data_IF_744025868864
#
_entry.id   IF_744025868864
#
_cell.length_a   1.000
_cell.length_b   1.000
_cell.length_c   1.000
_cell.angle_alpha   90.00
_cell.angle_beta   90.00
_cell.angle_gamma   90.00
#
_symmetry.space_group_name_H-M   'P 1'
#
loop_
_entity.id
_entity.type
_entity.pdbx_description
1 polymer ?
#
# COMPACT_ATOMS: atom_id res chain seq x y z
N UNK A 1 -31.13 -42.26 -61.19
CA UNK A 1 -31.52 -41.16 -60.31
C UNK A 1 -31.03 -41.79 -58.66
N UNK A 2 -30.34 -40.92 -58.73
CA UNK A 2 -29.25 -41.51 -57.39
C UNK A 2 -29.42 -40.12 -56.46
N UNK A 3 -30.15 -40.32 -55.33
CA UNK A 3 -30.14 -39.42 -54.55
C UNK A 3 -28.93 -39.09 -53.39
N UNK A 4 -28.24 -38.15 -53.10
CA UNK A 4 -27.00 -37.75 -52.27
C UNK A 4 -27.38 -37.14 -50.88
N UNK A 5 -27.09 -38.06 -50.06
CA UNK A 5 -27.60 -37.88 -48.42
C UNK A 5 -26.50 -37.02 -48.00
N UNK A 6 -26.58 -35.51 -47.91
CA UNK A 6 -25.24 -34.92 -47.51
C UNK A 6 -25.78 -35.14 -45.61
N UNK A 7 -24.59 -35.56 -45.02
CA UNK A 7 -24.81 -35.87 -43.60
C UNK A 7 -23.94 -34.73 -43.41
N UNK A 8 -24.48 -33.65 -42.58
CA UNK A 8 -24.07 -32.29 -41.96
C UNK A 8 -23.47 -32.66 -40.35
N UNK A 9 -22.26 -33.06 -40.04
CA UNK A 9 -21.75 -32.84 -39.06
C UNK A 9 -21.00 -31.49 -38.17
N UNK A 10 -22.20 -31.44 -37.36
CA UNK A 10 -22.28 -30.63 -36.14
C UNK A 10 -20.94 -30.97 -35.21
N UNK A 11 -19.82 -30.62 -35.47
CA UNK A 11 -18.70 -30.40 -34.51
C UNK A 11 -19.21 -29.37 -33.56
N UNK A 12 -19.38 -29.65 -32.08
CA UNK A 12 -20.02 -28.88 -31.47
C UNK A 12 -18.36 -28.77 -30.20
N UNK A 13 -17.84 -27.65 -30.53
CA UNK A 13 -16.57 -27.08 -30.12
C UNK A 13 -17.41 -26.68 -28.86
N UNK A 14 -16.88 -27.28 -27.75
CA UNK A 14 -17.47 -27.35 -26.29
C UNK A 14 -15.99 -25.98 -26.34
N UNK A 15 -16.16 -24.95 -26.11
CA UNK A 15 -15.50 -24.31 -25.16
C UNK A 15 -15.36 -24.61 -23.43
N UNK A 16 -14.34 -25.17 -23.50
CA UNK A 16 -13.94 -25.32 -21.64
C UNK A 16 -13.43 -24.24 -21.35
N UNK A 17 -14.15 -22.97 -20.99
CA UNK A 17 -13.93 -22.42 -20.04
C UNK A 17 -13.05 -22.97 -18.96
N UNK A 18 -11.62 -23.15 -19.05
CA UNK A 18 -10.63 -23.06 -17.97
C UNK A 18 -11.28 -22.17 -16.63
N UNK A 19 -11.44 -22.97 -15.39
CA UNK A 19 -11.80 -22.11 -14.39
C UNK A 19 -10.59 -21.01 -14.39
N UNK A 20 -10.71 -20.06 -14.69
CA UNK A 20 -9.57 -18.62 -13.88
C UNK A 20 -9.37 -18.66 -12.71
N UNK A 21 -8.18 -19.96 -12.81
CA UNK A 21 -8.40 -20.17 -10.69
C UNK A 21 -7.80 -18.21 -10.84
N UNK A 22 -8.70 -18.36 -9.55
CA UNK A 22 -8.07 -16.56 -8.81
C UNK A 22 -6.86 -16.66 -8.50
N UNK A 23 -6.11 -15.73 -9.14
CA UNK A 23 -4.55 -15.55 -8.35
C UNK A 23 -4.16 -14.81 -7.00
N UNK A 24 -3.62 -16.00 -6.25
CA UNK A 24 -3.88 -15.23 -4.90
C UNK A 24 -2.38 -14.62 -5.07
N UNK A 25 -3.15 -13.32 -4.22
CA UNK A 25 -2.56 -11.82 -4.30
C UNK A 25 -1.99 -11.33 -2.90
N UNK A 26 -1.18 -10.85 -2.67
CA UNK A 26 -0.53 -10.57 -1.10
C UNK A 26 -0.42 -10.95 -0.10
N UNK A 27 -0.18 -10.99 1.47
CA UNK A 27 -0.29 -11.72 2.27
C UNK A 27 -1.67 -12.07 3.25
N UNK A 28 -2.01 -13.18 2.99
CA UNK A 28 -3.46 -13.24 3.58
C UNK A 28 -3.02 -13.98 5.34
N UNK A 29 -3.70 -13.21 6.02
CA UNK A 29 -3.46 -13.72 7.32
C UNK A 29 -5.10 -14.53 7.87
N UNK A 30 -4.91 -15.57 8.45
CA UNK A 30 -6.32 -15.79 9.78
C UNK A 30 -6.16 -14.89 11.09
N UNK A 31 -6.59 -14.67 12.35
CA UNK A 31 -5.96 -13.85 13.44
C UNK A 31 -7.09 -14.85 14.06
N UNK A 32 -7.05 -15.57 15.06
CA UNK A 32 -8.05 -15.81 16.46
C UNK A 32 -7.53 -15.95 17.40
N UNK A 33 -8.84 -15.62 18.31
CA UNK A 33 -8.86 -15.35 19.41
C UNK A 33 -10.00 -14.54 19.87
N UNK A 34 -10.27 -14.96 21.43
CA UNK A 34 -11.72 -14.04 22.22
C UNK A 34 -12.71 -14.71 21.76
N UNK A 35 -12.37 -16.00 21.32
CA UNK A 35 -13.54 -16.62 20.54
C UNK A 35 -13.84 -16.38 19.01
N UNK A 36 -13.27 -15.41 18.61
CA UNK A 36 -13.92 -14.65 17.42
C UNK A 36 -12.55 -14.78 16.06
N UNK A 37 -12.86 -14.91 15.06
CA UNK A 37 -11.98 -14.69 14.20
C UNK A 37 -12.05 -13.61 13.32
N UNK A 38 -10.78 -13.04 12.31
CA UNK A 38 -10.49 -11.84 11.85
C UNK A 38 -9.92 -12.95 10.61
N UNK A 39 -9.49 -11.76 9.45
CA UNK A 39 -8.92 -12.06 8.56
C UNK A 39 -7.98 -10.75 8.23
N UNK A 40 -6.79 -10.87 8.36
CA UNK A 40 -5.81 -10.08 8.09
C UNK A 40 -5.30 -10.08 6.66
N UNK A 41 -5.40 -8.87 5.82
CA UNK A 41 -4.81 -8.91 4.46
C UNK A 41 -3.68 -7.43 4.07
N UNK A 42 -2.78 -7.58 2.97
CA UNK A 42 -1.69 -7.04 2.83
C UNK A 42 -1.87 -6.15 1.52
N UNK A 43 -2.10 -5.03 1.37
CA UNK A 43 -2.76 -4.15 0.59
C UNK A 43 -1.46 -3.27 -0.59
N UNK A 44 -1.52 -2.52 -1.50
CA UNK A 44 -0.74 -1.59 -2.05
C UNK A 44 -1.67 -0.43 -2.32
N UNK A 45 -1.49 0.61 -2.34
CA UNK A 45 -2.11 2.15 -2.28
C UNK A 45 -1.79 2.19 -3.64
N UNK A 46 -0.88 1.73 -4.10
CA UNK A 46 -0.97 2.11 -5.99
C UNK A 46 -1.04 1.34 -6.87
N UNK A 47 -1.93 0.89 -7.59
CA UNK A 47 -2.36 -0.52 -8.26
C UNK A 47 -2.42 -0.48 -9.91
N UNK A 48 -2.17 -1.39 -10.06
CA UNK A 48 -2.30 -1.69 -12.21
C UNK A 48 -4.12 -2.54 -12.48
N UNK A 49 -4.23 -2.12 -13.08
CA UNK A 49 -5.52 -3.23 -13.80
C UNK A 49 -5.35 -4.52 -13.38
N UNK A 50 -4.62 -4.95 -13.74
CA UNK A 50 -4.10 -6.60 -13.79
C UNK A 50 -4.41 -6.56 -12.36
N UNK A 51 -4.49 -5.90 -10.97
CA UNK A 51 -4.23 -6.51 -9.88
C UNK A 51 -5.71 -7.06 -9.85
N UNK A 52 -7.10 -6.42 -10.69
CA UNK A 52 -8.35 -6.96 -10.54
C UNK A 52 -8.62 -8.15 -11.47
N UNK A 53 -9.64 -8.54 -10.97
CA UNK A 53 -10.55 -8.63 -9.96
C UNK A 53 -9.15 -9.48 -8.94
N UNK A 54 -9.34 -9.23 -7.42
CA UNK A 54 -9.01 -9.96 -6.26
C UNK A 54 -9.09 -11.11 -6.52
N UNK A 55 -8.69 -11.63 -5.84
CA UNK A 55 -9.01 -13.11 -5.76
C UNK A 55 -10.37 -13.69 -4.40
N UNK A 56 -10.16 -14.49 -5.10
CA UNK A 56 -11.99 -15.15 -4.18
C UNK A 56 -11.85 -15.11 -2.62
N UNK A 57 -10.88 -15.50 -2.20
CA UNK A 57 -10.92 -15.41 -0.78
C UNK A 57 -10.92 -14.12 -0.18
N UNK A 58 -10.41 -13.26 -0.75
CA UNK A 58 -10.22 -12.18 -0.08
C UNK A 58 -11.72 -11.12 -0.07
N UNK A 59 -12.60 -11.16 -1.39
CA UNK A 59 -13.95 -10.69 -1.78
C UNK A 59 -14.73 -11.27 -0.98
N UNK A 60 -14.75 -12.40 -1.05
CA UNK A 60 -15.97 -13.59 0.34
C UNK A 60 -15.79 -13.01 1.60
N UNK A 61 -14.16 -13.14 1.75
CA UNK A 61 -13.94 -12.46 3.77
C UNK A 61 -14.53 -11.10 3.85
N UNK A 62 -14.15 -10.34 2.46
CA UNK A 62 -14.46 -8.68 2.94
C UNK A 62 -16.62 -9.09 2.75
N UNK A 63 -17.08 -10.00 2.30
CA UNK A 63 -18.17 -10.33 2.06
C UNK A 63 -19.12 -10.89 3.05
N UNK A 64 -18.19 -11.52 3.85
CA UNK A 64 -18.47 -12.16 5.25
C UNK A 64 -18.78 -11.27 6.63
N UNK A 65 -17.72 -10.00 6.54
CA UNK A 65 -17.62 -9.44 7.24
C UNK A 65 -18.59 -8.08 7.40
N UNK A 66 -18.80 -7.83 8.96
CA UNK A 66 -19.62 -6.35 8.79
C UNK A 66 -18.64 -5.43 9.37
N UNK A 67 -17.52 -5.60 9.32
CA UNK A 67 -16.48 -3.95 9.34
C UNK A 67 -15.83 -4.59 8.26
N UNK A 68 -14.99 -3.79 8.25
CA UNK A 68 -13.68 -3.87 7.19
C UNK A 68 -12.92 -2.37 8.35
N UNK A 69 -11.60 -2.62 9.00
CA UNK A 69 -10.77 -1.76 9.39
C UNK A 69 -9.78 -1.56 8.33
N UNK A 70 -9.34 -0.32 7.67
CA UNK A 70 -8.43 0.20 7.08
C UNK A 70 -7.11 1.02 8.04
N UNK A 71 -6.14 0.89 7.52
CA UNK A 71 -4.96 2.37 8.28
C UNK A 71 -5.84 3.19 8.12
N UNK A 72 -6.43 3.82 6.88
CA UNK A 72 -7.30 4.84 6.57
C UNK A 72 -7.86 4.66 5.58
N UNK A 73 -9.51 5.43 5.54
CA UNK A 73 -10.81 4.94 4.79
C UNK A 73 -10.21 6.05 3.05
N UNK A 74 -9.57 6.14 2.41
CA UNK A 74 -8.94 6.75 0.82
C UNK A 74 -9.96 7.10 0.38
N UNK A 75 -11.15 6.64 0.55
CA UNK A 75 -12.81 7.24 -0.41
C UNK A 75 -13.02 8.76 0.14
N UNK A 76 -12.53 8.74 1.62
CA UNK A 76 -13.46 9.60 2.31
C UNK A 76 -12.87 10.82 2.30
N UNK A 77 -12.78 12.15 1.20
CA UNK A 77 -12.23 13.21 1.19
C UNK A 77 -12.91 14.40 1.64
N UNK A 78 -12.69 14.87 2.60
CA UNK A 78 -13.38 15.30 3.94
C UNK A 78 -12.41 17.22 3.18
N UNK A 79 -13.27 18.13 3.40
CA UNK A 79 -12.60 19.74 3.31
C UNK A 79 -11.79 19.90 4.33
N UNK A 80 -12.06 19.10 5.71
CA UNK A 80 -11.32 19.35 6.55
C UNK A 80 -9.74 18.39 6.41
N UNK A 81 -9.68 16.87 6.04
CA UNK A 81 -9.00 16.50 5.29
C UNK A 81 -7.94 17.13 4.61
N UNK A 82 -8.53 17.53 3.37
CA UNK A 82 -7.54 18.58 2.39
C UNK A 82 -6.97 20.09 3.03
N UNK A 83 -7.92 20.29 4.08
CA UNK A 83 -7.21 21.40 4.44
C UNK A 83 -6.21 21.37 5.65
N UNK A 84 -6.26 19.90 6.73
CA UNK A 84 -4.90 19.44 7.03
C UNK A 84 -3.74 18.93 6.24
N UNK A 85 -3.95 18.68 5.38
CA UNK A 85 -2.84 18.30 4.11
C UNK A 85 -2.31 19.36 3.69
N UNK A 86 -3.16 20.22 3.08
CA UNK A 86 -2.21 21.73 2.81
C UNK A 86 -1.36 22.35 3.80
N UNK A 87 -2.02 22.47 5.17
CA UNK A 87 -1.46 23.74 6.85
C UNK A 87 -0.06 22.48 6.45
N UNK A 88 0.47 21.31 6.02
CA UNK A 88 1.80 20.43 6.49
C UNK A 88 2.08 20.39 5.68
N UNK A 89 1.68 20.52 4.08
CA UNK A 89 2.34 20.68 2.92
C UNK A 89 3.65 21.64 2.43
N UNK A 90 3.00 23.22 3.18
CA UNK A 90 3.54 24.35 2.54
C UNK A 90 4.62 24.14 3.45
N UNK A 91 6.02 24.62 2.63
CA UNK A 91 7.47 25.12 3.58
C UNK A 91 7.60 26.55 3.60
N UNK A 92 8.49 26.49 3.97
CA UNK A 92 8.52 28.05 5.08
C UNK A 92 10.11 28.43 4.38
N UNK A 93 10.07 29.71 3.96
CA UNK A 93 11.90 30.45 3.79
C UNK A 93 13.13 29.80 4.60
N UNK A 94 12.76 29.68 5.97
CA UNK A 94 13.86 28.64 6.66
C UNK A 94 13.77 27.38 6.08
N UNK A 95 13.02 26.77 5.95
CA UNK A 95 13.32 25.05 4.87
C UNK A 95 13.65 25.05 3.86
N UNK A 96 13.24 26.16 2.98
CA UNK A 96 13.99 25.85 1.95
C UNK A 96 15.87 26.72 2.21
N UNK A 97 15.94 27.91 2.83
CA UNK A 97 17.35 27.88 2.98
C UNK A 97 18.18 27.23 3.82
N UNK A 98 17.65 25.89 4.10
CA UNK A 98 18.40 24.89 4.74
C UNK A 98 18.50 23.78 3.36
N UNK A 99 17.92 23.71 2.49
CA UNK A 99 18.39 22.61 1.39
C UNK A 99 19.80 22.48 0.75
N UNK A 100 20.53 21.34 0.90
CA UNK A 100 21.64 21.08 0.52
C UNK A 100 22.17 22.05 -0.80
N UNK A 101 23.12 22.98 -1.05
CA UNK A 101 23.40 23.53 -2.30
C UNK A 101 23.31 22.47 -3.50
N UNK A 102 24.29 21.43 -3.52
CA UNK A 102 23.71 20.31 -4.53
C UNK A 102 22.76 19.42 -5.11
N UNK A 103 21.51 19.68 -3.89
CA UNK A 103 20.37 19.13 -4.04
C UNK A 103 19.54 20.10 -5.33
N UNK A 104 19.75 21.36 -5.33
CA UNK A 104 18.74 22.44 -5.56
C UNK A 104 19.00 21.82 -7.50
N UNK A 105 19.94 21.87 -8.14
CA UNK A 105 19.87 21.96 -9.72
C UNK A 105 19.47 20.27 -10.11
N UNK A 106 19.53 19.58 -9.17
CA UNK A 106 19.08 17.93 -9.21
C UNK A 106 17.79 18.21 -9.59
N UNK A 107 17.33 18.87 -7.66
CA UNK A 107 15.48 18.43 -7.62
C UNK A 107 15.11 19.60 -8.82
N UNK A 108 15.46 20.63 -9.43
CA UNK A 108 15.14 21.72 -10.79
C UNK A 108 14.72 20.60 -11.95
N UNK A 109 16.08 20.00 -12.18
CA UNK A 109 16.09 19.09 -13.59
C UNK A 109 15.19 18.08 -13.29
N UNK A 110 15.00 17.23 -11.99
CA UNK A 110 13.90 16.44 -11.90
C UNK A 110 12.47 16.77 -12.16
N UNK A 111 12.02 17.83 -11.41
CA UNK A 111 10.82 18.58 -11.60
C UNK A 111 10.55 18.82 -13.24
N UNK A 112 11.54 19.52 -13.95
CA UNK A 112 11.32 19.99 -15.39
C UNK A 112 11.05 18.60 -16.10
N UNK A 113 11.79 17.49 -15.89
CA UNK A 113 11.94 15.94 -16.49
C UNK A 113 9.96 15.18 -16.50
N UNK A 114 9.87 15.50 -15.33
CA UNK A 114 8.45 15.19 -14.70
C UNK A 114 7.05 16.16 -15.19
N UNK A 115 7.77 17.14 -15.78
CA UNK A 115 6.61 18.78 -16.56
C UNK A 115 6.32 19.10 -15.30
N UNK A 116 6.87 19.06 -14.61
CA UNK A 116 6.19 19.92 -12.98
C UNK A 116 6.61 21.52 -12.73
N UNK A 117 6.20 22.66 -12.16
CA UNK A 117 6.55 23.63 -12.01
C UNK A 117 7.75 23.22 -11.38
N UNK A 118 9.13 23.83 -11.91
CA UNK A 118 10.44 24.23 -10.80
C UNK A 118 10.08 24.51 -9.43
N UNK A 119 9.17 25.29 -9.82
CA UNK A 119 8.57 26.30 -8.49
C UNK A 119 8.03 25.89 -7.27
N UNK A 120 8.14 24.30 -7.40
CA UNK A 120 6.97 23.17 -6.69
C UNK A 120 8.48 23.51 -5.63
N UNK A 121 9.67 23.32 -5.93
CA UNK A 121 10.79 23.11 -4.77
C UNK A 121 10.93 24.14 -3.89
N UNK A 122 10.47 25.59 -3.86
CA UNK A 122 10.19 26.54 -2.84
C UNK A 122 8.65 26.62 -2.18
N UNK A 123 7.73 25.79 -2.99
CA UNK A 123 6.60 25.97 -1.92
C UNK A 123 5.93 25.05 -0.79
N UNK A 124 6.75 23.45 -1.59
CA UNK A 124 6.33 22.36 -1.24
C UNK A 124 7.70 21.80 0.11
N UNK A 125 7.24 21.49 1.56
CA UNK A 125 8.31 20.78 2.19
C UNK A 125 8.82 19.35 1.58
N UNK A 126 9.94 19.35 1.85
CA UNK A 126 11.04 18.17 1.21
C UNK A 126 10.05 16.76 1.02
N UNK A 127 9.76 16.21 2.01
CA UNK A 127 8.71 14.86 2.45
C UNK A 127 7.92 15.30 1.37
N UNK A 128 6.80 16.28 0.95
CA UNK A 128 5.71 16.38 0.04
C UNK A 128 6.26 16.72 -0.85
N UNK A 129 7.60 16.72 -1.49
CA UNK A 129 8.40 16.86 -2.63
C UNK A 129 8.92 15.32 -2.63
N UNK A 130 9.20 14.35 -2.43
CA UNK A 130 9.56 13.35 -2.16
C UNK A 130 8.18 12.36 -2.56
N UNK A 131 7.01 12.62 -1.84
CA UNK A 131 5.76 11.77 -2.26
C UNK A 131 5.46 12.05 -3.69
N UNK A 132 5.15 13.94 -4.11
CA UNK A 132 4.95 13.82 -5.17
C UNK A 132 5.83 13.33 -6.11
N UNK A 133 7.05 13.31 -6.40
CA UNK A 133 7.74 12.87 -7.29
C UNK A 133 7.64 11.39 -7.22
N UNK A 134 7.83 10.59 -6.25
CA UNK A 134 7.55 9.31 -6.41
C UNK A 134 6.43 8.78 -7.12
N UNK A 135 5.26 9.63 -6.66
CA UNK A 135 3.79 9.31 -6.94
C UNK A 135 3.35 9.95 -9.02
N UNK A 136 4.15 10.60 -8.85
CA UNK A 136 4.58 10.96 -10.63
C UNK A 136 5.47 10.06 -11.24
N UNK A 137 6.26 9.54 -10.32
CA UNK A 137 6.77 8.54 -11.63
C UNK A 137 6.87 7.13 -11.62
N UNK A 138 6.05 6.84 -10.44
CA UNK A 138 4.95 5.59 -10.55
C UNK A 138 3.84 5.48 -11.43
N UNK A 139 3.20 6.91 -11.71
CA UNK A 139 2.37 6.98 -12.75
C UNK A 139 2.81 6.83 -13.92
N UNK A 140 4.34 7.04 -14.67
CA UNK A 140 4.76 6.45 -15.70
C UNK A 140 5.14 5.33 -15.83
N UNK A 141 4.86 4.83 -15.14
CA UNK A 141 4.71 2.98 -15.12
C UNK A 141 3.49 1.84 -14.69
N UNK A 142 2.42 3.00 -14.98
CA UNK A 142 1.16 2.87 -14.99
C UNK A 142 0.47 2.70 -13.36
N UNK A 143 1.48 2.71 -12.77
CA UNK A 143 0.65 2.68 -11.14
C UNK A 143 -0.25 3.94 -11.05
N UNK A 144 -1.50 3.52 -10.21
CA UNK A 144 -2.14 4.93 -10.09
C UNK A 144 -3.01 4.09 -8.73
N UNK A 145 -3.26 6.06 -7.47
CA UNK A 145 -3.79 5.38 -6.57
C UNK A 145 -5.22 5.07 -6.28
N UNK A 146 -5.96 5.39 -7.72
CA UNK A 146 -7.43 5.07 -7.62
C UNK A 146 -7.34 3.66 -7.48
N UNK A 147 -6.53 2.78 -8.13
CA UNK A 147 -6.23 1.66 -8.21
C UNK A 147 -5.92 0.81 -6.92
N UNK A 148 -5.56 1.58 -6.36
CA UNK A 148 -4.93 1.27 -4.77
C UNK A 148 -6.23 0.10 -4.31
N UNK A 149 -5.14 -1.23 -3.78
CA UNK A 149 -5.91 -2.20 -3.35
C UNK A 149 -6.92 -1.86 -2.12
N UNK A 150 -6.30 -1.12 -1.15
CA UNK A 150 -7.44 -0.29 0.11
C UNK A 150 -8.12 0.49 -0.29
N UNK A 151 -7.91 1.52 -1.39
CA UNK A 151 -9.06 2.33 -2.16
C UNK A 151 -10.26 1.30 -2.70
N UNK A 152 -10.20 0.32 -3.77
CA UNK A 152 -10.70 -0.97 -4.01
C UNK A 152 -11.67 -1.64 -3.09
N UNK A 153 -11.39 -1.85 -1.79
CA UNK A 153 -11.89 -2.69 -0.93
C UNK A 153 -13.17 -1.77 0.00
N UNK A 154 -12.40 -0.49 0.19
CA UNK A 154 -13.17 0.36 0.64
C UNK A 154 -14.21 0.74 -0.21
N UNK A 155 -14.20 1.06 -1.55
CA UNK A 155 -15.00 0.82 -2.36
C UNK A 155 -16.25 -0.30 -2.24
N UNK A 156 -15.63 -1.13 -2.11
CA UNK A 156 -16.74 -2.58 -2.07
C UNK A 156 -17.07 -2.51 -0.74
N UNK A 157 -16.54 -2.23 0.73
CA UNK A 157 -16.97 -2.35 1.70
C UNK A 157 -18.56 -0.91 1.69
N UNK A 158 -18.15 0.17 0.67
CA UNK A 158 -19.12 1.38 1.15
C UNK A 158 -20.40 0.86 -0.02
N UNK A 159 -20.38 0.33 -0.84
CA UNK A 159 -21.18 -0.37 -2.44
C UNK A 159 -22.38 -1.44 -1.13
N UNK A 160 -21.62 -2.41 -0.03
CA UNK A 160 -22.53 -3.45 0.32
C UNK A 160 -22.81 -2.94 2.14
N UNK A 161 -22.43 -1.72 2.12
CA UNK A 161 -23.34 -1.40 3.72
C UNK A 161 -22.07 -2.17 4.76
N UNK A 162 -20.84 -2.23 4.39
CA UNK A 162 -20.02 -2.89 5.68
C UNK A 162 -19.71 -1.31 6.03
N UNK A 163 -19.24 -1.21 7.42
CA UNK A 163 -18.88 -0.38 8.37
C UNK A 163 -17.20 -0.41 8.08
N UNK A 164 -16.79 0.65 7.66
CA UNK A 164 -15.05 1.01 7.35
C UNK A 164 -14.96 2.42 8.64
N UNK A 165 -13.83 1.51 9.23
CA UNK A 165 -13.31 1.87 10.21
C UNK A 165 -11.91 2.55 9.70
N UNK A 166 -10.96 3.52 10.31
CA UNK A 166 -9.52 3.77 10.27
C UNK A 166 -8.81 3.05 11.58
N UNK A 167 -7.88 2.84 11.76
CA UNK A 167 -6.85 2.56 12.58
C UNK A 167 -5.79 3.71 13.28
N UNK A 168 -6.03 4.41 12.06
CA UNK A 168 -5.23 5.80 11.87
C UNK A 168 -6.07 6.77 11.39
N UNK A 169 -5.40 7.81 11.26
CA UNK A 169 -5.96 9.51 11.03
C UNK A 169 -5.53 9.81 9.79
N UNK A 170 -5.62 10.55 9.15
CA UNK A 170 -4.66 11.31 8.15
C UNK A 170 -3.50 12.45 8.84
N UNK A 171 -4.21 12.74 9.52
CA UNK A 171 -3.14 13.81 10.36
C UNK A 171 -2.34 12.70 11.24
N UNK A 172 -2.04 11.55 12.00
CA UNK A 172 -0.95 10.94 12.56
C UNK A 172 -0.32 10.52 11.16
N UNK A 173 -0.68 10.29 9.84
CA UNK A 173 0.37 9.63 9.03
C UNK A 173 0.97 10.57 8.51
N UNK A 174 0.64 11.70 7.91
CA UNK A 174 1.15 13.27 7.70
C UNK A 174 1.91 13.46 8.77
N UNK A 175 1.82 13.43 10.01
CA UNK A 175 2.74 13.72 11.27
C UNK A 175 4.01 12.68 11.18
N UNK A 176 3.75 11.75 10.32
CA UNK A 176 5.11 10.82 10.55
C UNK A 176 6.35 11.65 9.88
N UNK A 177 5.79 12.29 8.71
CA UNK A 177 6.79 13.24 7.68
C UNK A 177 6.98 14.45 8.24
N UNK A 178 5.90 14.99 8.51
CA UNK A 178 6.25 16.35 9.11
C UNK A 178 6.90 16.91 10.19
N UNK A 179 6.70 15.73 11.48
CA UNK A 179 7.54 16.02 12.46
C UNK A 179 9.02 15.63 12.63
N UNK A 180 9.39 15.04 11.41
CA UNK A 180 11.05 14.56 11.10
C UNK A 180 11.76 16.10 10.85
N UNK A 181 13.01 15.99 11.67
CA UNK A 181 13.64 17.02 11.68
C UNK A 181 13.98 17.76 10.32
N UNK A 182 14.65 18.79 9.46
CA UNK A 182 14.27 19.41 8.63
C UNK A 182 15.11 18.50 7.37
N UNK A 183 16.53 18.62 8.15
CA UNK A 183 17.98 17.98 7.73
C UNK A 183 17.80 16.50 7.61
N UNK A 184 16.73 15.68 7.92
CA UNK A 184 15.96 14.53 7.62
C UNK A 184 15.14 14.62 6.25
N UNK A 185 14.24 15.40 6.38
CA UNK A 185 13.94 15.53 5.36
C UNK A 185 14.36 15.70 3.99
N UNK A 186 15.41 16.70 4.01
CA UNK A 186 16.14 17.10 3.03
C UNK A 186 17.40 15.70 2.33
N UNK A 187 18.03 14.97 3.32
CA UNK A 187 18.00 13.78 3.23
C UNK A 187 17.54 12.84 2.50
N UNK A 188 16.01 12.20 3.06
CA UNK A 188 15.21 11.49 2.07
C UNK A 188 14.78 11.67 1.04
N UNK A 189 14.81 13.15 0.56
CA UNK A 189 14.86 13.56 -0.53
C UNK A 189 15.78 13.61 -1.67
N UNK A 190 16.85 13.50 -1.17
CA UNK A 190 18.20 13.46 -1.50
C UNK A 190 18.15 11.91 -2.43
N UNK A 191 17.96 10.63 -1.37
CA UNK A 191 18.00 9.72 -1.55
C UNK A 191 17.19 9.36 -2.23
N UNK A 192 15.87 9.92 -2.39
CA UNK A 192 14.59 9.52 -3.01
C UNK A 192 15.45 9.84 -4.11
N UNK A 193 16.08 10.81 -4.77
CA UNK A 193 16.14 10.99 -6.11
C UNK A 193 17.49 10.65 -6.68
N UNK A 194 18.40 9.97 -5.73
CA UNK A 194 19.82 8.84 -6.09
C UNK A 194 18.99 7.99 -6.15
N UNK A 195 17.80 7.25 -5.96
CA UNK A 195 16.92 5.82 -6.31
C UNK A 195 16.74 6.25 -7.15
N UNK A 196 15.49 7.46 -7.63
CA UNK A 196 14.94 7.72 -8.86
C UNK A 196 15.74 7.54 -10.63
N UNK A 197 17.15 8.73 -9.93
CA UNK A 197 18.02 8.93 -11.04
C UNK A 197 18.77 7.66 -11.97
N UNK A 198 19.05 6.56 -10.59
CA UNK A 198 19.66 5.45 -10.92
C UNK A 198 18.92 4.35 -11.35
N UNK A 199 17.43 4.19 -11.24
CA UNK A 199 16.51 3.43 -11.63
C UNK A 199 16.19 2.03 -10.50
N UNK A 200 16.63 2.80 -9.47
CA UNK A 200 16.58 1.50 -8.35
C UNK A 200 14.94 1.58 -8.15
N UNK A 201 15.00 2.80 -7.65
CA UNK A 201 13.06 3.19 -7.33
C UNK A 201 12.36 2.46 -7.78
N UNK A 202 12.10 2.25 -9.36
CA UNK A 202 11.29 2.04 -10.32
C UNK A 202 11.42 -0.06 -10.59
N UNK A 203 12.81 -0.16 -9.87
CA UNK A 203 13.15 -1.75 -10.24
C UNK A 203 12.41 -2.32 -8.98
N UNK A 204 12.53 -1.64 -7.32
CA UNK A 204 12.33 -1.82 -6.43
C UNK A 204 10.44 -1.88 -6.25
N UNK A 205 9.62 -0.97 -6.84
CA UNK A 205 8.34 -0.92 -6.86
C UNK A 205 7.75 -1.63 -7.74
N UNK A 206 8.27 -2.36 -8.50
CA UNK A 206 8.00 -3.75 -9.84
C UNK A 206 8.26 -4.60 -8.99
N UNK A 207 9.46 -5.11 -8.13
CA UNK A 207 9.92 -6.05 -7.14
C UNK A 207 8.36 -6.54 -6.13
N UNK A 208 8.15 -4.88 -5.26
CA UNK A 208 7.15 -5.32 -4.81
C UNK A 208 6.07 -5.51 -5.26
N UNK A 209 5.37 -4.68 -5.92
CA UNK A 209 4.10 -5.18 -6.59
C UNK A 209 4.52 -6.99 -7.09
N UNK A 210 5.09 -7.08 -8.10
CA UNK A 210 5.13 -8.57 -8.35
C UNK A 210 5.12 -9.92 -7.55
N UNK A 211 6.15 -9.39 -6.07
CA UNK A 211 5.83 -10.14 -4.72
C UNK A 211 4.85 -10.20 -4.36
N UNK A 212 3.71 -9.02 -4.12
CA UNK A 212 2.42 -9.12 -4.19
C UNK A 212 1.40 -9.53 -4.90
N UNK A 213 1.44 -9.68 -6.25
CA UNK A 213 1.05 -10.24 -7.24
C UNK A 213 0.88 -11.36 -7.52
N UNK A 214 1.97 -12.17 -6.79
CA UNK A 214 2.31 -13.68 -6.87
C UNK A 214 2.15 -14.24 -5.65
N UNK A 215 1.66 -13.22 -4.31
CA UNK A 215 1.74 -13.90 -3.25
C UNK A 215 3.03 -14.67 -2.72
N UNK A 216 4.58 -14.30 -3.31
CA UNK A 216 5.41 -14.65 -2.90
C UNK A 216 6.07 -14.59 -1.95
N UNK A 217 5.76 -15.05 -1.16
CA UNK A 217 6.62 -15.15 0.07
C UNK A 217 8.11 -15.45 1.00
N UNK A 218 8.75 -16.05 -0.21
CA UNK A 218 10.36 -15.96 -0.10
C UNK A 218 10.88 -14.60 -0.84
N UNK A 219 10.15 -13.69 -1.77
CA UNK A 219 10.25 -12.58 -1.87
C UNK A 219 10.16 -11.24 -1.43
N UNK A 220 8.95 -11.67 -0.57
CA UNK A 220 8.42 -10.75 0.43
C UNK A 220 9.15 -10.69 1.44
N UNK A 221 9.44 -12.39 2.41
CA UNK A 221 10.24 -12.06 3.10
C UNK A 221 11.63 -11.34 2.80
N UNK A 222 12.36 -11.44 1.81
CA UNK A 222 13.50 -10.83 1.25
C UNK A 222 13.42 -9.80 1.12
N UNK A 223 12.70 -9.05 0.64
CA UNK A 223 12.22 -7.44 0.94
C UNK A 223 11.96 -6.97 2.14
N UNK A 224 11.72 -7.78 2.83
CA UNK A 224 11.84 -6.90 4.41
C UNK A 224 13.34 -7.13 5.27
N UNK A 225 13.83 -8.27 4.70
CA UNK A 225 15.00 -8.54 5.25
C UNK A 225 16.51 -7.26 4.61
N UNK A 226 15.92 -7.21 3.12
CA UNK A 226 16.59 -5.96 2.68
C UNK A 226 16.25 -4.41 3.35
N UNK A 227 15.32 -4.33 3.77
CA UNK A 227 14.81 -3.09 4.56
C UNK A 227 15.79 -3.08 5.71
N UNK A 228 15.75 -4.50 6.96
CA UNK A 228 16.56 -4.15 7.92
C UNK A 228 17.49 -3.94 7.86
N UNK A 229 18.14 -4.29 6.50
CA UNK A 229 19.83 -4.41 6.43
C UNK A 229 20.27 -3.20 5.80
N UNK A 230 19.41 -2.46 4.90
CA UNK A 230 20.15 -0.92 4.91
C UNK A 230 20.41 0.31 5.70
N UNK A 231 21.64 0.42 5.36
CA UNK A 231 21.79 1.48 6.14
C UNK A 231 21.28 2.62 6.03
N UNK A 232 21.07 2.92 4.64
CA UNK A 232 20.21 4.42 4.50
C UNK A 232 18.79 5.15 5.37
N UNK A 233 19.21 6.29 5.66
CA UNK A 233 17.99 7.01 6.04
C UNK A 233 16.78 6.63 5.89
N UNK A 234 16.14 6.71 4.43
CA UNK A 234 15.11 6.32 4.39
C UNK A 234 15.04 4.79 4.78
N UNK A 235 15.72 3.86 4.72
CA UNK A 235 15.24 2.41 5.34
C UNK A 235 15.06 2.48 6.90
N UNK A 236 15.54 3.38 7.54
CA UNK A 236 16.34 3.57 8.90
C UNK A 236 14.66 3.90 9.30
N UNK A 237 14.02 4.91 8.58
CA UNK A 237 12.64 5.68 9.05
C UNK A 237 11.63 5.03 8.84
N UNK A 238 11.47 3.78 7.54
CA UNK A 238 10.89 3.19 7.41
C UNK A 238 10.33 2.14 8.13
N UNK A 239 11.68 1.37 8.64
CA UNK A 239 11.48 0.45 9.88
C UNK A 239 11.05 1.06 10.99
N UNK A 240 11.66 2.44 11.41
CA UNK A 240 11.33 2.62 12.91
C UNK A 240 9.75 3.38 12.68
N UNK A 241 9.94 4.41 12.14
CA UNK A 241 8.97 5.49 12.33
C UNK A 241 7.07 5.07 10.87
N UNK A 242 7.37 4.69 9.72
CA UNK A 242 6.47 3.77 9.29
C UNK A 242 6.41 2.50 9.43
N UNK A 243 6.74 1.89 10.11
CA UNK A 243 6.34 0.43 10.88
C UNK A 243 6.25 -0.06 12.04
N UNK A 244 7.53 0.52 12.63
CA UNK A 244 7.45 -0.19 14.34
C UNK A 244 6.68 0.80 15.16
N UNK A 245 6.83 1.80 14.99
CA UNK A 245 5.65 3.17 15.74
C UNK A 245 4.80 2.60 15.67
N UNK A 246 4.14 2.24 14.10
CA UNK A 246 2.67 2.22 14.33
C UNK A 246 2.55 0.31 14.30
N UNK A 247 2.69 -0.44 14.53
CA UNK A 247 2.37 -1.60 14.28
C UNK A 247 2.15 -1.86 15.85
N UNK A 248 2.89 -1.24 17.00
CA UNK A 248 2.10 -1.42 18.15
C UNK A 248 0.85 -1.00 17.74
N UNK A 249 0.28 0.37 18.33
CA UNK A 249 -1.36 1.08 18.19
C UNK A 249 -2.12 0.23 17.09
N UNK A 250 -1.56 -0.21 15.81
CA UNK A 250 -2.55 -0.94 15.21
C UNK A 250 -2.99 -2.28 16.24
N UNK A 251 -1.61 -3.17 16.23
CA UNK A 251 -2.50 -4.12 17.08
C UNK A 251 -3.35 -4.52 18.41
N UNK A 252 -2.58 -3.17 19.03
CA UNK A 252 -3.43 -3.18 20.29
C UNK A 252 -5.17 -3.24 19.55
N UNK A 253 -5.16 -2.25 18.38
CA UNK A 253 -6.80 -1.90 17.91
C UNK A 253 -7.39 -3.53 17.32
N UNK A 254 -6.43 -3.99 16.61
CA UNK A 254 -6.78 -5.15 16.17
C UNK A 254 -7.29 -6.23 16.66
N UNK A 255 -6.54 -6.38 18.00
CA UNK A 255 -6.85 -7.23 18.92
C UNK A 255 -8.11 -6.83 19.86
N UNK A 256 -8.52 -5.45 19.96
CA UNK A 256 -9.67 -5.22 20.94
C UNK A 256 -10.87 -4.98 19.76
N UNK A 257 -10.45 -4.97 18.10
CA UNK A 257 -11.85 -5.30 17.50
C UNK A 257 -11.82 -6.52 17.51
N UNK A 258 -11.29 -7.39 17.56
CA UNK A 258 -11.24 -9.34 17.61
C UNK A 258 -12.25 -9.42 18.94
N UNK A 259 -11.82 -8.99 20.09
CA UNK A 259 -12.18 -8.89 20.99
C UNK A 259 -13.76 -8.95 20.99
N UNK A 260 -13.91 -7.61 20.05
CA UNK A 260 -15.76 -7.58 20.30
C UNK A 260 -16.49 -7.48 19.21
N UNK A 261 -16.14 -8.04 17.98
CA UNK A 261 -16.59 -8.02 16.87
C UNK A 261 -16.36 -9.70 15.83
N UNK A 262 -17.80 -10.28 15.79
CA UNK A 262 -17.32 -11.80 15.36
C UNK A 262 -17.16 -11.44 13.87
N UNK A 263 -17.11 -10.59 12.98
CA UNK A 263 -17.00 -10.38 11.69
C UNK A 263 -16.28 -9.48 11.15
N UNK A 264 -14.60 -9.70 11.02
CA UNK A 264 -14.14 -8.41 10.67
C UNK A 264 -12.89 -8.68 9.46
N UNK A 265 -12.64 -8.03 8.73
CA UNK A 265 -11.31 -7.72 7.87
C UNK A 265 -10.66 -6.89 8.13
N UNK A 266 -9.48 -6.89 8.17
CA UNK A 266 -8.33 -5.88 8.24
C UNK A 266 -7.72 -5.91 7.25
N UNK A 267 -7.41 -4.58 6.64
CA UNK A 267 -6.49 -4.71 5.66
C UNK A 267 -5.81 -3.38 5.51
N UNK A 268 -4.33 -3.69 5.10
CA UNK A 268 -3.23 -2.89 5.54
C UNK A 268 -2.07 -2.80 4.94
N UNK A 269 -1.51 -2.15 4.38
CA UNK A 269 -0.06 -2.10 3.22
C UNK A 269 0.49 -3.41 3.86
N UNK A 270 1.22 -3.46 3.04
CA UNK A 270 1.77 -4.56 2.88
C UNK A 270 3.13 -5.20 3.85
N UNK A 271 3.72 -3.78 3.82
CA UNK A 271 5.04 -3.50 4.71
C UNK A 271 4.91 -4.06 5.74
N UNK A 272 3.43 -3.72 6.82
CA UNK A 272 3.07 -4.11 7.84
C UNK A 272 2.38 -5.50 7.99
N UNK A 273 2.90 -6.52 7.25
CA UNK A 273 2.77 -7.82 7.51
C UNK A 273 3.64 -8.59 7.14
N UNK A 274 4.89 -8.06 6.90
CA UNK A 274 5.77 -8.70 6.70
C UNK A 274 7.36 -8.31 7.88
N UNK A 275 8.25 -9.25 7.97
CA UNK A 275 9.86 -9.19 9.00
C UNK A 275 9.09 -8.79 10.20
N UNK A 276 10.22 -8.81 10.85
CA UNK A 276 10.40 -8.92 12.66
C UNK A 276 9.29 -8.89 13.75
N UNK A 277 8.81 -7.74 13.27
CA UNK A 277 8.31 -5.92 13.51
C UNK A 277 6.52 -6.56 13.37
N UNK A 278 6.41 -7.36 12.26
CA UNK A 278 5.21 -7.13 11.94
C UNK A 278 3.94 -6.92 12.50
N UNK A 279 2.93 -6.86 12.28
CA UNK A 279 1.52 -7.06 13.20
C UNK A 279 1.02 -8.56 13.04
N UNK A 280 1.25 -9.36 12.23
CA UNK A 280 1.53 -10.25 12.74
C UNK A 280 1.97 -11.12 13.61
N UNK A 281 3.58 -11.02 13.64
CA UNK A 281 4.57 -10.99 14.98
C UNK A 281 4.17 -10.30 16.22
N UNK A 282 3.03 -9.31 16.23
CA UNK A 282 2.81 -8.68 16.96
C UNK A 282 1.56 -9.26 18.02
N UNK A 283 0.71 -9.55 16.79
CA UNK A 283 -1.01 -10.29 17.45
C UNK A 283 -0.30 -11.65 17.70
N UNK A 284 0.69 -12.28 17.49
CA UNK A 284 1.26 -13.64 18.08
C UNK A 284 1.82 -13.08 19.53
N UNK A 285 2.48 -12.39 19.71
CA UNK A 285 2.70 -11.84 21.02
C UNK A 285 1.98 -11.41 22.09
N UNK A 286 0.91 -11.04 21.66
CA UNK A 286 -0.57 -11.18 22.38
C UNK A 286 -1.06 -11.93 22.70
N UNK A 287 -1.25 -12.99 22.16
CA UNK A 287 -1.55 -14.47 22.88
C UNK A 287 -2.28 -14.80 21.67
N UNK A 288 -2.69 -14.37 20.62
CA UNK A 288 -3.60 -14.65 19.55
C UNK A 288 -3.17 -15.48 18.50
N UNK A 289 -3.62 -16.48 18.54
CA UNK A 289 -3.46 -17.26 16.83
C UNK A 289 -3.46 -16.76 15.49
N UNK A 290 -2.65 -17.09 14.78
CA UNK A 290 -2.21 -16.24 14.13
C UNK A 290 -1.40 -17.06 12.64
N UNK A 291 -2.29 -17.46 11.72
CA UNK A 291 -2.15 -19.00 10.38
C UNK A 291 -1.93 -17.65 9.65
N UNK A 292 -0.66 -18.30 8.74
CA UNK A 292 -0.58 -17.29 7.35
C UNK A 292 -1.50 -18.33 6.26
N UNK A 293 -2.27 -18.09 5.21
CA UNK A 293 -2.66 -18.48 4.19
C UNK A 293 -2.20 -18.57 3.53
N UNK A 294 -1.45 -17.85 2.97
CA UNK A 294 -0.58 -17.15 1.72
C UNK A 294 0.54 -15.94 1.83
#
# INVERSE_FOLDING_TARGET
MARRMIVTLLAAFGLLASPAWAVERGALFKVSGHGHTMVLFGTIHMGLPEFFPLDESITKALAASTTLALEIDPTVQTAETAAAVQRVALTTPAIVAAMPPALGPRLTRRLEALGAPAALSSQLKPWMLLITLTTVEYAKLGYRPDLGVDAHLAKLAHGRHIKVIGLETVESQLGLFDRLPVADQWTLLDETLASLDSGEGQQEMRSVTRGWARADRAALDALALKYEKDPRLSSQILQRRFLAERNGPMADKLDGLLAREHHTMAAVGLMHLIGKDSLPALLRAKGLKVERVY
#
